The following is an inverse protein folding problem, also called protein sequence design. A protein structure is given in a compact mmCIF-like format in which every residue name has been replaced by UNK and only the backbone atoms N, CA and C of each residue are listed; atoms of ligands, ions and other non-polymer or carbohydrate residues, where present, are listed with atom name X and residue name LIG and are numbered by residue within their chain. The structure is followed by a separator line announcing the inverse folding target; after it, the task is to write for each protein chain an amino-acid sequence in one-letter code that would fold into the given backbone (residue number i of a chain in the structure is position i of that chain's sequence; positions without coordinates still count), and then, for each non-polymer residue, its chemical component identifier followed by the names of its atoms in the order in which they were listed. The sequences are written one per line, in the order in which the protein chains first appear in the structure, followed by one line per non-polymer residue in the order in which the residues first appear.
data_IF_788329146798
#
_entry.id   IF_788329146798
#
_cell.length_a   1.000
_cell.length_b   1.000
_cell.length_c   1.000
_cell.angle_alpha   90.00
_cell.angle_beta   90.00
_cell.angle_gamma   90.00
#
_symmetry.space_group_name_H-M   'P 1'
#
loop_
_entity.id
_entity.type
_entity.pdbx_description
1 polymer ?
#
# COMPACT_ATOMS: atom_id res chain seq x y z
N UNK A 1 18.14 29.97 -16.97
CA UNK A 1 17.82 28.69 -17.23
C UNK A 1 16.36 28.32 -17.08
N UNK A 2 15.61 28.14 -18.63
CA UNK A 2 14.19 27.87 -18.22
C UNK A 2 14.17 26.09 -17.57
N UNK A 3 13.22 26.46 -16.86
CA UNK A 3 12.76 24.76 -16.33
C UNK A 3 11.83 24.15 -17.04
N UNK A 4 12.15 23.53 -18.01
CA UNK A 4 11.36 22.26 -18.90
C UNK A 4 10.32 21.39 -17.98
N UNK A 5 9.28 21.95 -18.33
CA UNK A 5 7.97 21.36 -17.86
C UNK A 5 7.60 20.26 -18.56
N UNK A 6 7.40 19.22 -17.73
CA UNK A 6 7.33 18.00 -18.64
C UNK A 6 5.66 17.91 -18.44
N UNK A 7 4.95 17.43 -19.46
CA UNK A 7 3.77 17.52 -19.88
C UNK A 7 3.18 16.78 -18.57
N UNK A 8 1.85 17.40 -17.56
CA UNK A 8 1.22 16.61 -16.86
C UNK A 8 0.26 15.07 -17.70
N UNK A 9 1.12 13.96 -17.27
CA UNK A 9 0.19 12.67 -18.16
C UNK A 9 -0.46 12.70 -16.82
N UNK A 10 -1.61 12.55 -17.42
CA UNK A 10 -3.00 12.24 -16.16
C UNK A 10 -3.76 13.29 -15.30
N UNK A 11 -4.48 13.45 -15.49
CA UNK A 11 -6.07 13.49 -14.20
C UNK A 11 -5.03 14.47 -12.90
N UNK A 12 -5.74 16.02 -12.36
CA UNK A 12 -5.63 17.16 -11.51
C UNK A 12 -3.90 17.14 -11.26
N UNK A 13 -4.07 18.41 -10.86
CA UNK A 13 -2.45 19.06 -10.31
C UNK A 13 -1.63 18.08 -8.76
N UNK A 14 -0.87 17.32 -8.93
CA UNK A 14 -0.48 17.22 -7.74
C UNK A 14 0.85 17.83 -7.39
N UNK A 15 0.84 18.41 -5.89
CA UNK A 15 1.82 18.88 -5.24
C UNK A 15 3.71 18.78 -6.12
N UNK A 16 4.42 19.07 -6.65
CA UNK A 16 5.70 18.65 -6.51
C UNK A 16 6.06 18.55 -5.48
N UNK A 17 6.33 16.70 -5.30
CA UNK A 17 7.07 16.28 -3.69
C UNK A 17 8.57 16.42 -3.54
N UNK A 18 9.48 16.61 -2.93
CA UNK A 18 11.14 17.00 -3.46
C UNK A 18 11.44 15.19 -3.18
N UNK A 19 12.65 15.30 -4.57
CA UNK A 19 12.70 14.04 -4.37
C UNK A 19 13.55 13.37 -3.42
N UNK A 20 13.26 12.48 -2.87
CA UNK A 20 13.78 11.69 -1.71
C UNK A 20 12.40 11.58 -0.03
N UNK A 21 11.84 12.70 -0.67
CA UNK A 21 10.38 12.61 0.65
C UNK A 21 9.58 11.24 0.43
N UNK A 22 9.89 10.44 1.75
CA UNK A 22 9.36 9.29 1.15
C UNK A 22 8.12 9.26 2.64
N UNK A 23 8.07 10.41 3.51
CA UNK A 23 6.75 10.60 4.56
C UNK A 23 5.46 9.64 3.95
N UNK A 24 5.38 8.76 5.07
CA UNK A 24 3.70 8.87 5.64
C UNK A 24 3.04 9.54 5.01
N UNK A 25 3.31 10.39 5.84
CA UNK A 25 1.72 11.69 6.53
C UNK A 25 2.20 12.85 5.13
N UNK A 26 2.36 12.46 4.58
CA UNK A 26 2.66 13.76 3.22
C UNK A 26 1.11 13.88 2.31
N UNK A 27 1.38 15.20 1.37
CA UNK A 27 -0.10 14.76 0.68
C UNK A 27 0.17 13.90 -0.68
N UNK A 28 -0.75 13.57 -1.25
CA UNK A 28 -0.74 13.13 -2.40
C UNK A 28 0.40 13.30 -3.46
N UNK A 29 1.51 12.04 -4.07
CA UNK A 29 2.73 12.27 -4.82
C UNK A 29 2.28 12.45 -6.17
N UNK A 30 1.44 11.16 -6.46
CA UNK A 30 0.76 10.48 -7.36
C UNK A 30 -0.80 11.22 -7.86
N UNK A 31 -1.20 10.87 -8.80
CA UNK A 31 -2.62 11.49 -9.06
C UNK A 31 -3.89 10.33 -9.35
N UNK A 32 -4.74 10.35 -8.63
CA UNK A 32 -5.59 9.80 -9.02
C UNK A 32 -5.57 8.24 -10.07
N UNK A 33 -5.66 8.75 -10.97
CA UNK A 33 -5.59 8.21 -12.34
C UNK A 33 -4.82 7.52 -12.23
N UNK A 34 -3.20 7.97 -11.87
CA UNK A 34 -1.90 7.22 -11.87
C UNK A 34 -2.04 6.07 -10.38
N UNK A 35 -2.69 6.45 -9.25
CA UNK A 35 -3.07 5.64 -8.55
C UNK A 35 -4.08 4.16 -9.25
N UNK A 36 -5.08 4.38 -9.84
CA UNK A 36 -5.85 3.89 -9.85
C UNK A 36 -5.13 2.89 -11.30
N UNK A 37 -4.33 3.64 -11.98
CA UNK A 37 -3.68 2.65 -13.04
C UNK A 37 -2.17 1.58 -12.43
N UNK A 38 -1.55 1.84 -11.42
CA UNK A 38 -1.16 1.10 -10.31
C UNK A 38 -1.91 -0.57 -10.40
N UNK A 39 -2.95 -0.15 -9.90
CA UNK A 39 -3.36 -1.58 -9.42
C UNK A 39 -4.15 -2.22 -10.99
N UNK A 40 -4.93 -1.38 -11.71
CA UNK A 40 -5.82 -1.95 -12.72
C UNK A 40 -4.74 -2.43 -14.58
N UNK A 41 -3.13 -1.90 -14.34
CA UNK A 41 -2.52 -2.22 -15.42
C UNK A 41 -2.25 -3.74 -15.42
N UNK A 42 -2.30 -4.35 -14.14
CA UNK A 42 -1.39 -5.12 -13.59
C UNK A 42 -2.43 -6.40 -13.56
N UNK A 43 -3.92 -6.34 -13.96
CA UNK A 43 -5.19 -7.04 -13.25
C UNK A 43 -5.14 -7.16 -12.14
N UNK A 44 -4.70 -6.45 -10.75
CA UNK A 44 -4.65 -6.54 -9.39
C UNK A 44 -6.36 -6.92 -9.04
N UNK A 45 -6.49 -7.36 -8.27
CA UNK A 45 -8.08 -7.96 -7.97
C UNK A 45 -8.68 -6.71 -6.83
N UNK A 46 -7.89 -5.74 -6.58
CA UNK A 46 -8.18 -4.76 -5.95
C UNK A 46 -8.45 -3.42 -6.87
N UNK A 47 -8.48 -3.41 -8.30
CA UNK A 47 -8.53 -2.55 -8.89
C UNK A 47 -10.07 -2.18 -9.09
N UNK A 48 -10.90 -1.96 -9.04
CA UNK A 48 -12.23 -2.28 -8.78
C UNK A 48 -12.53 -1.07 -7.52
N UNK A 49 -11.95 -0.88 -6.95
CA UNK A 49 -11.91 -0.19 -5.89
C UNK A 49 -11.00 1.04 -5.20
N UNK A 50 -9.73 0.89 -6.61
CA UNK A 50 -8.51 1.65 -6.32
C UNK A 50 -8.53 3.42 -6.05
N UNK A 51 -10.09 3.39 -7.10
CA UNK A 51 -10.22 5.21 -6.75
C UNK A 51 -11.00 5.32 -5.34
N UNK A 52 -11.50 4.36 -4.75
CA UNK A 52 -12.06 4.47 -3.22
C UNK A 52 -11.05 4.64 -2.40
N UNK A 53 -9.82 3.65 -2.74
CA UNK A 53 -8.72 3.50 -1.89
C UNK A 53 -7.96 4.68 -1.73
N UNK A 54 -7.93 5.13 -2.59
CA UNK A 54 -7.12 6.82 -3.41
C UNK A 54 -7.59 7.89 -1.94
N UNK A 55 -8.79 8.06 -2.16
CA UNK A 55 -10.03 8.88 -1.65
C UNK A 55 -9.96 8.45 0.13
N UNK A 56 -9.66 7.41 0.36
CA UNK A 56 -9.42 7.36 1.85
C UNK A 56 -8.00 8.06 1.89
N UNK A 57 -7.05 7.08 1.55
CA UNK A 57 -5.32 7.87 1.87
C UNK A 57 -5.44 9.24 1.72
N UNK A 58 -6.14 10.21 0.62
CA UNK A 58 -5.49 11.23 0.09
C UNK A 58 -6.79 12.49 1.01
N UNK A 59 -7.99 12.31 1.21
CA UNK A 59 -8.47 12.74 2.08
C UNK A 59 -8.30 13.07 3.54
N UNK A 60 -8.30 14.48 3.69
CA UNK A 60 -7.93 14.74 5.07
C UNK A 60 -9.34 13.89 6.23
N UNK A 61 -9.30 13.27 6.98
CA UNK A 61 -10.41 12.60 7.88
C UNK A 61 -9.61 13.19 9.58
N UNK A 62 -10.18 12.66 10.42
CA UNK A 62 -9.58 12.52 11.92
C UNK A 62 -8.18 11.67 12.00
N UNK A 63 -7.70 10.64 11.16
CA UNK A 63 -6.43 10.50 11.22
C UNK A 63 -5.47 11.41 10.81
N UNK A 64 -5.72 11.47 9.34
CA UNK A 64 -4.76 12.40 9.13
C UNK A 64 -4.91 12.08 7.15
N UNK A 65 -3.54 12.12 6.35
CA UNK A 65 -3.27 12.04 5.02
C UNK A 65 -2.58 10.79 4.71
N UNK A 66 -2.87 10.00 3.94
CA UNK A 66 -1.21 9.61 3.46
C UNK A 66 -1.18 9.82 1.85
N UNK A 67 0.06 9.24 1.59
CA UNK A 67 0.54 9.67 0.61
C UNK A 67 0.32 8.55 -0.53
N UNK A 68 -0.56 8.37 -1.27
CA UNK A 68 -0.96 7.07 -1.99
C UNK A 68 -0.15 6.24 -2.99
N UNK A 69 1.18 6.80 -2.95
CA UNK A 69 2.09 6.35 -3.70
C UNK A 69 2.72 5.78 -2.89
N UNK A 70 3.25 5.80 -1.72
CA UNK A 70 3.55 4.90 -0.62
C UNK A 70 3.19 4.04 -0.27
N UNK A 71 1.48 4.07 0.61
CA UNK A 71 0.55 2.70 0.09
C UNK A 71 0.69 1.48 -0.72
N UNK A 72 0.89 2.12 -1.69
CA UNK A 72 0.62 1.07 -3.37
C UNK A 72 2.06 0.50 -3.22
N UNK A 73 3.09 1.56 -3.25
CA UNK A 73 4.59 1.05 -2.73
C UNK A 73 4.73 -0.17 -2.05
N UNK A 74 4.18 -0.48 -0.61
CA UNK A 74 3.89 -1.12 0.30
C UNK A 74 3.24 -2.36 -0.45
N UNK A 75 2.25 -2.08 -0.69
CA UNK A 75 0.99 -3.21 -1.63
C UNK A 75 2.00 -3.84 -2.30
N UNK A 76 2.59 -3.50 -3.11
CA UNK A 76 3.25 -3.99 -4.13
C UNK A 76 4.65 -4.96 -3.65
N UNK A 77 5.38 -4.64 -2.65
CA UNK A 77 6.47 -5.01 -2.13
C UNK A 77 5.86 -6.11 -1.36
N UNK A 78 4.49 -6.09 -0.52
CA UNK A 78 3.93 -7.35 0.43
C UNK A 78 3.08 -8.25 -0.32
N UNK A 79 2.56 -7.84 -1.48
CA UNK A 79 1.44 -8.70 -2.30
C UNK A 79 1.80 -8.84 -3.45
N UNK A 80 2.19 -7.81 -3.97
CA UNK A 80 2.54 -7.59 -5.66
C UNK A 80 0.91 -6.96 -5.88
N UNK A 81 0.44 -5.99 -5.10
CA UNK A 81 -1.21 -5.69 -5.15
C UNK A 81 -2.28 -6.59 -4.95
N UNK A 82 -2.20 -7.78 -4.49
CA UNK A 82 -2.73 -8.73 -4.55
C UNK A 82 -2.46 -9.85 -5.53
N UNK A 83 -1.97 -9.38 -5.97
CA UNK A 83 -1.57 -10.26 -7.27
C UNK A 83 -0.60 -11.77 -6.98
N UNK A 84 0.27 -11.52 -6.30
CA UNK A 84 1.32 -12.59 -6.15
C UNK A 84 0.40 -13.57 -5.02
N UNK A 85 0.44 -15.11 -5.72
CA UNK A 85 0.12 -16.35 -5.02
C UNK A 85 0.59 -16.98 -4.11
N UNK A 86 1.79 -15.85 -3.72
CA UNK A 86 3.09 -16.55 -2.67
C UNK A 86 3.56 -15.50 -2.24
N UNK A 87 3.16 -13.89 -1.86
CA UNK A 87 3.43 -13.18 -0.90
C UNK A 87 2.22 -13.22 0.31
N UNK A 88 2.62 -12.31 1.39
CA UNK A 88 2.28 -12.17 2.65
C UNK A 88 0.60 -12.32 2.49
N UNK A 89 0.15 -11.97 1.43
CA UNK A 89 -1.12 -11.82 1.04
C UNK A 89 -2.11 -12.98 1.08
N UNK A 90 -1.18 -14.18 1.01
CA UNK A 90 -2.33 -15.35 1.64
C UNK A 90 -2.21 -14.83 2.95
N UNK A 91 -3.22 -14.17 3.29
CA UNK A 91 -4.10 -14.41 4.42
C UNK A 91 -5.33 -14.50 4.58
N UNK A 92 -6.10 -14.88 6.09
CA UNK A 92 -7.52 -15.29 5.82
C UNK A 92 -8.06 -14.41 5.19
N UNK A 93 -9.40 -14.92 4.39
CA UNK A 93 -10.22 -13.68 3.91
C UNK A 93 -11.39 -14.16 4.17
N UNK A 94 -12.68 -12.84 4.05
CA UNK A 94 -14.01 -13.52 4.28
C UNK A 94 -14.59 -14.07 2.97
N UNK A 95 -15.09 -15.23 3.19
CA UNK A 95 -16.16 -15.95 2.14
C UNK A 95 -17.38 -15.31 1.79
N UNK A 96 -17.98 -15.76 0.94
CA UNK A 96 -19.10 -14.59 0.99
C UNK A 96 -20.00 -14.89 1.52
N UNK A 97 -20.04 -15.69 2.52
CA UNK A 97 -20.98 -16.50 3.50
C UNK A 97 -20.36 -15.69 4.91
N UNK A 98 -19.70 -14.93 4.47
CA UNK A 98 -19.04 -14.45 6.42
C UNK A 98 -18.45 -15.65 6.97
N UNK A 99 -17.92 -16.59 6.71
CA UNK A 99 -16.99 -17.44 7.03
C UNK A 99 -15.74 -17.39 6.80
N UNK A 100 -14.69 -17.54 7.89
CA UNK A 100 -13.23 -17.49 7.32
C UNK A 100 -12.46 -18.27 6.38
N UNK A 101 -12.02 -18.04 5.42
CA UNK A 101 -11.42 -18.76 4.60
C UNK A 101 -9.49 -18.91 4.75
N UNK A 102 -8.93 -19.99 5.34
CA UNK A 102 -7.32 -19.96 6.03
C UNK A 102 -6.35 -20.17 4.98
N UNK A 103 -6.71 -19.66 3.77
CA UNK A 103 -5.64 -20.53 2.90
C UNK A 103 -5.51 -19.18 1.72
N UNK A 104 -6.30 -18.63 1.01
CA UNK A 104 -6.83 -18.17 -0.17
C UNK A 104 -6.75 -16.32 0.31
N UNK A 105 -6.58 -15.71 1.09
CA UNK A 105 -7.65 -13.95 1.15
C UNK A 105 -6.61 -12.85 0.35
N UNK A 106 -7.48 -12.38 -0.76
CA UNK A 106 -6.36 -11.47 -1.32
C UNK A 106 -7.27 -10.25 -0.86
N UNK A 107 -7.51 -9.85 0.48
CA UNK A 107 -7.96 -8.96 0.08
C UNK A 107 -7.02 -8.02 1.47
N UNK A 108 -6.40 -8.53 2.01
CA UNK A 108 -5.26 -8.10 2.95
C UNK A 108 -4.25 -7.80 2.28
N UNK A 109 -4.04 -6.25 1.56
CA UNK A 109 -2.59 -5.83 0.48
C UNK A 109 -1.79 -5.60 1.13
N UNK A 110 -1.43 -5.31 2.49
CA UNK A 110 -0.61 -4.96 3.50
C UNK A 110 0.31 -5.82 4.29
N UNK A 111 -0.28 -7.70 4.40
CA UNK A 111 0.05 -8.22 5.37
C UNK A 111 -0.21 -7.92 6.95
N UNK A 112 -1.43 -6.99 7.40
CA UNK A 112 -1.93 -6.27 8.24
C UNK A 112 -2.11 -7.33 9.61
N UNK A 113 -1.81 -7.51 10.26
CA UNK A 113 -1.75 -8.33 11.53
C UNK A 113 -2.47 -8.37 12.66
N UNK A 114 -2.97 -8.80 13.45
CA UNK A 114 -3.87 -8.29 14.78
C UNK A 114 -2.65 -7.23 15.62
N UNK A 115 -3.00 -5.62 15.31
CA UNK A 115 -2.55 -4.75 16.54
C UNK A 115 -3.34 -4.75 17.90
N UNK A 116 -3.33 -5.20 19.20
CA UNK A 116 -3.66 -5.29 20.33
C UNK A 116 -3.97 -3.88 20.82
N UNK A 117 -4.88 -3.49 20.70
CA UNK A 117 -5.67 -2.13 21.11
C UNK A 117 -6.54 -1.65 19.96
N UNK A 118 -6.18 -1.53 18.97
CA UNK A 118 -6.86 -1.10 17.78
C UNK A 118 -8.36 -2.18 17.89
N UNK A 119 -9.61 -1.70 18.08
CA UNK A 119 -10.44 -1.66 18.26
C UNK A 119 -11.80 -2.05 16.86
N UNK A 120 -10.41 -1.31 15.92
CA UNK A 120 -11.00 -1.77 14.53
C UNK A 120 -10.74 -2.59 13.50
N UNK A 121 -9.83 -3.10 14.04
CA UNK A 121 -8.88 -4.52 13.90
C UNK A 121 -9.63 -6.01 14.55
N UNK A 122 -9.56 -5.82 16.06
CA UNK A 122 -10.11 -6.55 16.64
C UNK A 122 -11.73 -6.98 16.14
N UNK A 123 -12.53 -6.54 15.74
CA UNK A 123 -13.85 -7.41 15.37
C UNK A 123 -13.22 -7.68 14.00
N UNK A 124 -12.20 -7.64 13.14
CA UNK A 124 -11.53 -8.27 12.07
C UNK A 124 -10.79 -9.05 11.98
N UNK A 125 -9.68 -9.54 13.26
CA UNK A 125 -9.06 -10.31 13.57
C UNK A 125 -9.07 -11.65 13.08
N UNK A 126 -8.91 -12.50 12.93
CA UNK A 126 -8.95 -13.80 13.09
C UNK A 126 -7.48 -14.88 13.80
N UNK A 127 -7.60 -15.39 14.47
CA UNK A 127 -6.52 -16.57 14.63
C UNK A 127 -6.49 -17.24 13.63
N UNK A 128 -5.05 -17.32 12.97
CA UNK A 128 -4.78 -18.20 11.91
C UNK A 128 -3.47 -19.48 12.29
N UNK A 129 -3.64 -19.92 13.90
CA UNK A 129 -2.82 -20.70 13.90
C UNK A 129 -1.25 -20.74 13.51
N UNK A 130 -0.86 -19.51 13.35
CA UNK A 130 1.04 -18.74 13.21
C UNK A 130 0.69 -17.38 13.56
N UNK A 131 -0.51 -17.01 14.40
CA UNK A 131 -0.69 -15.79 14.96
C UNK A 131 -1.81 -15.14 14.22
N UNK A 132 -2.50 -13.90 14.15
CA UNK A 132 -3.79 -13.33 13.91
C UNK A 132 -3.90 -12.47 12.84
N UNK A 133 -4.77 -12.01 11.68
CA UNK A 133 -4.65 -11.57 10.85
C UNK A 133 -5.66 -10.27 11.01
N UNK A 134 -6.01 -9.60 10.17
CA UNK A 134 -6.89 -8.96 9.44
C UNK A 134 -7.30 -9.29 8.57
N UNK A 135 -9.07 -9.91 8.49
CA UNK A 135 -9.85 -10.08 7.39
C UNK A 135 -10.69 -9.16 7.18
N UNK A 136 -10.94 -8.79 5.81
CA UNK A 136 -11.48 -7.14 5.48
C UNK A 136 -12.77 -7.73 4.42
N UNK A 137 -13.83 -6.95 4.72
CA UNK A 137 -14.56 -7.67 3.51
C UNK A 137 -15.00 -6.77 2.08
N UNK A 138 -14.09 -5.59 1.93
CA UNK A 138 -13.49 -5.10 1.19
C UNK A 138 -12.37 -4.76 1.05
N UNK A 139 -11.60 -4.19 0.05
CA UNK A 139 -9.96 -3.62 -0.17
C UNK A 139 -10.42 -2.40 0.61
N UNK A 140 -10.70 -1.24 0.44
CA UNK A 140 -11.29 0.25 0.65
C UNK A 140 -10.95 0.22 2.43
N UNK A 141 -11.54 -0.98 2.75
CA UNK A 141 -12.02 -1.56 4.12
C UNK A 141 -10.42 -1.83 4.92
N UNK A 142 -9.48 -2.47 3.94
CA UNK A 142 -7.92 -3.14 4.07
C UNK A 142 -7.12 -1.75 4.00
N UNK A 143 -7.18 -0.69 3.45
CA UNK A 143 -6.57 0.10 2.90
C UNK A 143 -6.93 1.92 4.11
N UNK A 144 -8.38 1.53 4.74
CA UNK A 144 -8.59 2.07 5.63
C UNK A 144 -7.93 1.43 7.06
N UNK A 145 -7.97 0.68 7.40
CA UNK A 145 -7.38 -0.32 8.68
C UNK A 145 -5.67 0.00 8.74
N UNK A 146 -4.96 -0.18 7.41
CA UNK A 146 -4.15 -0.03 6.65
C UNK A 146 -3.33 1.59 7.62
N UNK A 147 -3.98 2.90 6.53
CA UNK A 147 -4.02 3.62 7.10
C UNK A 147 -3.96 4.14 8.82
N UNK A 148 -4.52 4.02 9.01
CA UNK A 148 -5.30 3.92 10.88
C UNK A 148 -3.78 3.28 11.56
N UNK A 149 -3.52 2.01 11.26
CA UNK A 149 -2.21 1.84 11.97
C UNK A 149 -0.82 2.25 11.60
N UNK A 150 -0.82 2.67 10.29
CA UNK A 150 0.46 4.04 10.16
C UNK A 150 0.41 4.78 10.63
N UNK A 151 -0.81 5.51 10.60
CA UNK A 151 -0.39 6.61 11.70
C UNK A 151 -0.48 7.03 12.84
N UNK A 152 -1.23 5.72 14.16
CA UNK A 152 -0.81 6.04 14.99
C UNK A 152 0.42 5.21 15.79
N UNK A 153 0.57 3.71 14.96
CA UNK A 153 1.35 3.16 15.46
C UNK A 153 3.24 3.25 15.09
N UNK A 154 3.07 3.80 13.86
CA UNK A 154 4.38 4.54 13.17
C UNK A 154 4.55 5.73 13.15
N UNK A 155 3.49 6.42 12.89
CA UNK A 155 4.02 8.20 12.45
C UNK A 155 3.75 9.22 14.01
N UNK A 156 3.19 8.86 14.58
CA UNK A 156 2.91 9.11 16.18
C UNK A 156 4.25 8.59 17.10
N UNK A 157 4.75 7.68 16.90
CA UNK A 157 6.02 7.59 17.37
C UNK A 157 7.87 7.91 16.56
N UNK A 158 7.02 8.69 15.53
CA UNK A 158 8.27 9.19 14.65
C UNK A 158 9.14 8.35 13.69
N UNK A 159 8.53 7.66 13.52
CA UNK A 159 8.61 6.37 11.96
C UNK A 159 8.16 6.43 10.76
N UNK A 160 8.31 7.75 10.38
CA UNK A 160 7.24 8.94 9.38
C UNK A 160 7.41 8.41 7.74
N UNK A 161 8.71 7.81 7.97
CA UNK A 161 8.99 7.02 6.72
C UNK A 161 9.27 5.50 6.75
N UNK A 162 9.24 4.74 5.36
CA UNK A 162 8.96 3.60 5.38
C UNK A 162 10.55 2.92 5.96
N UNK A 163 11.55 3.85 5.81
CA UNK A 163 13.39 3.54 6.38
C UNK A 163 13.23 3.68 7.70
N UNK A 164 12.34 4.72 8.42
CA UNK A 164 12.32 4.35 9.94
C UNK A 164 11.29 3.29 10.85
N UNK A 165 9.72 2.59 9.79
CA UNK A 165 8.93 2.04 10.24
C UNK A 165 9.38 0.48 9.79
N UNK A 166 10.10 0.26 8.87
CA UNK A 166 10.56 -0.96 8.59
C UNK A 166 10.88 -1.71 9.96
N UNK A 167 11.60 -1.36 10.07
CA UNK A 167 12.71 -2.16 11.14
C UNK A 167 11.35 -2.48 12.66
N UNK A 168 10.33 -1.67 12.67
CA UNK A 168 9.43 -2.34 13.94
C UNK A 168 8.53 -3.44 12.86
N UNK A 169 8.01 -3.20 12.28
CA UNK A 169 7.07 -4.21 11.19
C UNK A 169 7.66 -5.58 10.49
N UNK A 170 9.02 -5.39 10.02
CA UNK A 170 9.86 -6.47 9.30
C UNK A 170 11.05 -6.44 9.87
N UNK A 171 11.30 -7.10 11.13
CA UNK A 171 12.65 -6.83 11.61
C UNK A 171 13.21 -8.01 10.71
N UNK A 172 14.61 -8.21 11.01
CA UNK A 172 15.72 -8.95 10.55
C UNK A 172 15.41 -9.98 11.05
N UNK A 173 15.50 -11.15 10.39
CA UNK A 173 15.16 -12.79 10.86
C UNK A 173 14.48 -13.16 11.23
N UNK A 174 13.28 -12.11 11.11
CA UNK A 174 12.09 -12.90 10.95
C UNK A 174 11.63 -12.76 9.54
N UNK A 175 10.56 -14.05 9.08
CA UNK A 175 10.09 -14.37 8.17
C UNK A 175 10.84 -14.25 6.93
N UNK A 176 11.90 -14.14 6.91
CA UNK A 176 12.84 -13.90 5.31
C UNK A 176 13.32 -12.32 5.44
N UNK A 177 12.79 -11.76 6.16
CA UNK A 177 12.52 -9.95 6.12
C UNK A 177 14.26 -9.49 5.88
N UNK A 178 14.50 -8.94 5.04
CA UNK A 178 15.46 -7.67 4.74
C UNK A 178 15.67 -6.33 4.86
N UNK A 179 15.37 -5.59 5.75
CA UNK A 179 14.89 -4.07 5.93
C UNK A 179 15.73 -2.93 4.52
N UNK A 180 16.79 -3.31 4.25
CA UNK A 180 17.43 -2.87 3.32
C UNK A 180 16.80 -3.08 2.28
N UNK A 181 16.34 -4.11 1.40
CA UNK A 181 16.09 -4.53 0.66
C UNK A 181 14.65 -3.76 0.28
N UNK A 182 13.91 -3.77 1.25
CA UNK A 182 12.38 -3.98 1.59
C UNK A 182 12.36 -1.85 1.04
N UNK A 183 13.21 -1.48 2.00
CA UNK A 183 13.20 0.16 1.45
C UNK A 183 13.92 0.79 0.10
N UNK A 184 14.77 -0.27 -0.21
CA UNK A 184 14.97 0.38 -1.57
C UNK A 184 14.02 -0.17 -2.90
N UNK A 185 13.37 -0.89 -2.46
CA UNK A 185 12.12 -1.86 -3.41
C UNK A 185 10.95 -0.77 -3.14
N UNK A 186 10.63 -0.33 -2.06
CA UNK A 186 9.74 1.12 -1.64
C UNK A 186 10.13 2.04 -2.55
N UNK A 187 11.00 2.91 -2.04
CA UNK A 187 11.61 3.88 -3.00
C UNK A 187 11.59 4.14 -4.38
N UNK A 188 12.39 2.95 -5.06
CA UNK A 188 12.19 2.32 -6.28
C UNK A 188 11.22 2.58 -7.10
N UNK A 189 10.21 1.99 -6.39
CA UNK A 189 8.16 2.09 -6.95
C UNK A 189 8.24 3.31 -6.96
N UNK A 190 7.78 4.18 -5.75
CA UNK A 190 7.73 5.36 -4.75
C UNK A 190 8.35 6.44 -6.79
N UNK A 191 9.81 6.51 -6.53
CA UNK A 191 10.47 7.86 -7.51
C UNK A 191 9.85 7.30 -8.93
N UNK A 192 9.83 5.97 -9.05
CA UNK A 192 9.51 5.57 -10.61
C UNK A 192 7.71 5.88 -10.71
N UNK A 193 6.98 5.88 -10.18
CA UNK A 193 5.54 6.40 -10.15
C UNK A 193 5.87 7.82 -10.59
N UNK A 194 6.24 8.53 -9.55
CA UNK A 194 6.13 10.15 -9.37
C UNK A 194 6.82 10.83 -10.48
N UNK A 195 8.32 10.15 -11.56
CA UNK A 195 8.74 10.34 -12.22
C UNK A 195 8.21 10.56 -13.83
N UNK A 196 7.53 9.03 -13.85
CA UNK A 196 6.80 8.95 -15.35
C UNK A 196 5.95 7.93 -15.48
N UNK A 197 4.87 7.70 -14.12
CA UNK A 197 3.84 7.27 -13.83
C UNK A 197 3.78 5.04 -14.20
N UNK A 198 3.14 4.91 -13.84
CA UNK A 198 2.85 3.37 -13.92
C UNK A 198 3.02 2.49 -15.04
N UNK A 199 2.84 2.69 -16.15
CA UNK A 199 2.75 2.43 -17.33
C UNK A 199 3.97 1.88 -17.29
N UNK A 200 5.04 3.12 -17.64
CA UNK A 200 6.00 3.26 -17.66
C UNK A 200 7.16 2.19 -16.78
N UNK A 201 6.97 2.59 -15.67
CA UNK A 201 7.38 2.28 -14.58
C UNK A 201 7.42 0.16 -14.73
N UNK A 202 6.29 -0.44 -15.19
CA UNK A 202 5.80 -1.44 -15.43
C UNK A 202 6.62 -2.15 -16.58
N UNK A 203 6.45 -1.44 -17.96
CA UNK A 203 7.58 -1.98 -18.96
C UNK A 203 8.81 -1.46 -18.76
N UNK A 204 9.59 -1.02 -17.92
CA UNK A 204 10.85 -0.71 -17.40
C UNK A 204 11.34 -2.47 -16.75
N UNK A 205 10.41 -2.71 -16.20
CA UNK A 205 10.53 -4.01 -15.20
C UNK A 205 9.96 -5.33 -15.78
N UNK A 206 9.85 -5.18 -16.80
CA UNK A 206 9.13 -6.14 -18.00
C UNK A 206 7.76 -6.69 -17.40
N UNK A 207 7.57 -6.31 -16.77
CA UNK A 207 5.96 -6.28 -15.46
C UNK A 207 5.29 -6.66 -16.86
N UNK A 208 4.61 -7.57 -17.28
CA UNK A 208 3.12 -7.39 -18.09
C UNK A 208 1.87 -6.23 -17.56
N UNK A 209 1.54 -5.77 -18.44
CA UNK A 209 0.39 -4.71 -18.26
C UNK A 209 -0.44 -4.83 -19.40
N UNK A 210 -1.81 -4.30 -18.85
CA UNK A 210 -2.89 -4.76 -19.99
C UNK A 210 -3.06 -3.62 -21.06
N UNK A 211 -2.94 -3.82 -21.74
CA UNK A 211 -3.14 -3.12 -23.02
C UNK A 211 -4.40 -1.84 -23.33
#
# INVERSE_FOLDING_TARGET
MAVQSAAPQHGTPIPVVPSGDFRYDAPPSISRDDYIAIYCLIDSPACPEAGTMYDILATRDEEGIIDPGIEAAQGMHETGLGTNPKGVGRLPTLRADGSVDPCCGGRNLHGVQCFPGDARIADLAVDWGNGCAGVYPDYATSVRTWKGVILREYVAEGKDTPAKAVWKYAPVGKDGNNPPTYIADMENWITCWRAKGPKACYAERGIAVRQ
#
